data_IF_251339227391
#
_entry.id   IF_251339227391
#
_cell.length_a   1.000
_cell.length_b   1.000
_cell.length_c   1.000
_cell.angle_alpha   90.00
_cell.angle_beta   90.00
_cell.angle_gamma   90.00
#
_symmetry.space_group_name_H-M   'P 1'
#
loop_
_entity.id
_entity.type
_entity.pdbx_description
1 polymer ?
#
# COMPACT_ATOMS: atom_id res chain seq x y z
N UNK A 1 3.37 -17.40 -3.81
CA UNK A 1 3.51 -15.60 -3.88
C UNK A 1 2.38 -14.70 -4.80
N UNK A 2 2.58 -13.51 -4.47
CA UNK A 2 2.05 -12.28 -4.78
C UNK A 2 2.49 -11.92 -5.53
N UNK A 3 2.37 -11.19 -7.03
CA UNK A 3 2.88 -10.27 -7.89
C UNK A 3 1.92 -9.27 -7.66
N UNK A 4 2.89 -7.96 -7.38
CA UNK A 4 2.58 -6.28 -7.33
C UNK A 4 3.07 -5.70 -8.93
N UNK A 5 2.30 -5.48 -9.54
CA UNK A 5 2.76 -4.56 -10.61
C UNK A 5 2.87 -3.31 -10.29
N UNK A 6 3.98 -2.74 -10.49
CA UNK A 6 4.01 -1.21 -10.30
C UNK A 6 4.34 -1.03 -11.50
N UNK A 7 3.35 0.69 -11.76
CA UNK A 7 2.90 1.29 -12.36
C UNK A 7 3.58 3.01 -12.51
N UNK A 8 4.98 2.41 -11.61
CA UNK A 8 5.86 3.94 -11.45
C UNK A 8 5.22 5.07 -10.55
N UNK A 9 4.78 4.40 -9.37
CA UNK A 9 4.50 5.20 -8.50
C UNK A 9 4.72 5.11 -6.95
N UNK A 10 4.96 6.56 -6.15
CA UNK A 10 5.34 6.47 -5.04
C UNK A 10 4.84 5.52 -4.36
N UNK A 11 3.71 5.13 -4.00
CA UNK A 11 2.76 4.52 -3.13
C UNK A 11 3.13 2.99 -3.10
N UNK A 12 3.57 2.76 -4.66
CA UNK A 12 3.95 1.14 -4.56
C UNK A 12 4.50 0.06 -3.37
N UNK A 13 5.68 1.38 -3.46
CA UNK A 13 6.12 0.45 -1.72
C UNK A 13 5.56 0.30 -0.74
N UNK A 14 4.79 1.41 -0.65
CA UNK A 14 3.33 1.33 0.62
C UNK A 14 2.44 0.08 0.47
N UNK A 15 2.03 -0.05 -0.71
CA UNK A 15 1.09 -1.14 -1.44
C UNK A 15 2.11 -2.46 -0.73
N UNK A 16 3.60 -2.37 -0.73
CA UNK A 16 4.34 -4.14 -0.85
C UNK A 16 4.58 -4.26 0.60
N UNK A 17 4.61 -3.12 1.24
CA UNK A 17 4.55 -2.95 3.12
C UNK A 17 3.41 -3.31 3.38
N UNK A 18 2.14 -2.54 2.98
CA UNK A 18 1.20 -3.30 3.48
C UNK A 18 0.91 -4.95 3.33
N UNK A 19 0.89 -5.27 2.32
CA UNK A 19 1.18 -7.08 1.65
C UNK A 19 1.87 -7.48 2.66
N UNK A 20 3.37 -7.06 2.55
CA UNK A 20 4.67 -7.45 3.51
C UNK A 20 4.16 -7.88 5.00
N UNK A 21 3.42 -7.28 5.52
CA UNK A 21 3.23 -7.44 7.19
C UNK A 21 2.31 -8.72 6.85
N UNK A 22 1.81 -8.93 5.71
CA UNK A 22 0.75 -10.11 6.14
C UNK A 22 1.32 -11.39 5.38
N UNK A 23 2.07 -11.22 4.29
CA UNK A 23 2.77 -12.17 3.73
C UNK A 23 4.72 -11.91 3.45
N UNK A 24 5.40 -12.86 3.57
CA UNK A 24 6.39 -12.52 2.94
C UNK A 24 6.77 -13.12 1.50
N UNK A 25 6.09 -13.73 0.80
CA UNK A 25 6.06 -14.24 -0.34
C UNK A 25 5.57 -13.13 -1.43
N UNK A 26 6.04 -12.05 -1.55
CA UNK A 26 5.50 -11.33 -2.59
C UNK A 26 7.00 -10.69 -3.61
N UNK A 27 6.39 -9.95 -4.42
CA UNK A 27 7.66 -9.86 -5.82
C UNK A 27 6.76 -8.84 -6.45
N UNK A 28 7.58 -7.80 -6.81
CA UNK A 28 7.64 -6.64 -7.40
C UNK A 28 7.92 -6.73 -8.74
N UNK A 29 7.35 -5.97 -9.86
CA UNK A 29 7.55 -5.70 -10.70
C UNK A 29 7.28 -5.09 -11.88
N UNK A 30 7.92 -4.46 -12.48
CA UNK A 30 7.58 -2.96 -12.99
C UNK A 30 7.05 -3.71 -14.39
N UNK A 31 5.79 -2.34 -14.82
CA UNK A 31 4.60 -2.80 -15.76
C UNK A 31 5.53 -2.80 -17.57
N UNK A 32 6.41 -2.18 -17.44
CA UNK A 32 7.11 -2.95 -18.78
C UNK A 32 8.50 -3.49 -18.67
N UNK A 33 8.78 -4.03 -17.78
CA UNK A 33 9.71 -5.22 -17.21
C UNK A 33 9.16 -6.35 -17.11
N UNK A 34 8.57 -7.11 -17.32
CA UNK A 34 7.63 -8.12 -16.94
C UNK A 34 6.41 -8.58 -18.06
N UNK A 35 6.33 -9.91 -18.51
CA UNK A 35 5.48 -10.41 -20.02
C UNK A 35 4.61 -11.07 -19.21
N UNK A 36 3.76 -11.38 -20.03
CA UNK A 36 2.47 -12.31 -19.77
C UNK A 36 3.36 -14.03 -19.58
N UNK A 37 3.97 -14.47 -20.37
CA UNK A 37 4.51 -15.51 -20.39
C UNK A 37 5.75 -15.47 -18.92
N UNK A 38 6.14 -14.87 -18.65
CA UNK A 38 6.36 -14.53 -17.31
C UNK A 38 6.18 -14.74 -15.96
N UNK A 39 4.49 -13.92 -16.22
CA UNK A 39 3.50 -13.90 -15.27
C UNK A 39 3.24 -15.01 -15.47
N UNK A 40 2.76 -16.43 -16.34
CA UNK A 40 2.16 -17.85 -16.64
C UNK A 40 3.93 -18.69 -15.55
N UNK A 41 4.51 -18.48 -15.97
CA UNK A 41 5.71 -19.25 -15.73
C UNK A 41 5.88 -18.90 -14.11
N UNK A 42 5.44 -18.02 -13.59
CA UNK A 42 5.69 -17.47 -12.35
C UNK A 42 4.48 -18.09 -11.11
N UNK A 43 3.62 -18.72 -11.77
CA UNK A 43 2.29 -18.78 -11.11
C UNK A 43 1.39 -18.10 -10.20
N UNK A 44 1.42 -16.91 -10.02
CA UNK A 44 1.02 -16.24 -8.80
C UNK A 44 0.08 -16.61 -8.08
N UNK A 45 0.01 -16.59 -6.75
CA UNK A 45 -1.39 -17.38 -6.54
C UNK A 45 -2.36 -15.96 -6.11
N UNK A 46 -2.09 -14.62 -6.56
CA UNK A 46 -2.70 -13.18 -6.40
C UNK A 46 -1.97 -12.42 -6.75
N UNK A 47 -2.61 -10.95 -7.95
CA UNK A 47 -2.18 -9.91 -8.30
C UNK A 47 -2.28 -8.76 -7.86
N UNK A 48 -1.70 -8.14 -8.02
CA UNK A 48 -2.09 -6.57 -7.13
C UNK A 48 -1.27 -5.92 -8.34
N UNK A 49 -2.62 -4.60 -8.80
CA UNK A 49 -1.90 -3.65 -9.76
C UNK A 49 -2.08 -2.69 -9.14
N UNK A 50 -0.61 -1.52 -9.30
CA UNK A 50 -0.27 -0.47 -8.31
C UNK A 50 -1.07 0.62 -8.73
N UNK A 51 -1.31 1.81 -7.79
CA UNK A 51 -1.10 3.31 -8.48
C UNK A 51 -0.32 3.54 -9.61
N UNK A 52 -0.76 4.92 -10.26
CA UNK A 52 0.31 5.19 -11.37
C UNK A 52 -0.06 6.42 -11.84
N UNK A 53 0.86 6.99 -12.41
CA UNK A 53 0.30 8.15 -13.19
C UNK A 53 -0.50 7.99 -14.55
N UNK A 54 -1.16 9.08 -14.89
CA UNK A 54 -1.44 8.83 -16.68
C UNK A 54 -2.88 7.74 -16.71
N UNK A 55 -3.19 7.42 -17.75
CA UNK A 55 -4.76 6.29 -18.34
C UNK A 55 -3.72 5.00 -18.29
N UNK A 56 -4.63 4.11 -17.88
CA UNK A 56 -4.60 2.90 -17.67
C UNK A 56 -3.71 2.60 -18.99
N UNK A 57 -4.37 2.73 -20.53
CA UNK A 57 -3.39 2.42 -21.81
C UNK A 57 -2.38 2.67 -21.84
N UNK A 58 -1.72 3.65 -20.77
CA UNK A 58 -0.46 4.08 -20.60
C UNK A 58 0.27 3.38 -20.16
N UNK A 59 -0.18 1.92 -19.04
CA UNK A 59 0.22 1.42 -17.92
C UNK A 59 1.05 0.27 -18.26
N UNK A 60 1.50 0.28 -19.18
CA UNK A 60 2.33 -1.31 -19.97
C UNK A 60 1.49 -2.27 -20.13
N UNK A 61 1.73 -2.93 -19.64
CA UNK A 61 1.09 -4.36 -19.47
C UNK A 61 -0.06 -4.21 -18.58
N UNK A 62 -0.48 -3.78 -17.55
CA UNK A 62 -1.29 -3.57 -16.58
C UNK A 62 -2.87 -4.12 -16.84
N UNK A 63 -3.36 -3.70 -18.44
CA UNK A 63 -4.32 -4.17 -19.02
C UNK A 63 -4.50 -5.54 -19.33
N UNK A 64 -3.53 -6.12 -20.09
CA UNK A 64 -2.79 -7.30 -21.11
C UNK A 64 -3.40 -8.33 -19.24
N UNK A 65 -2.56 -8.08 -18.63
CA UNK A 65 -2.68 -8.82 -17.16
C UNK A 65 -4.24 -9.18 -17.20
N UNK A 66 -5.22 -7.86 -16.40
CA UNK A 66 -6.05 -8.43 -16.15
C UNK A 66 -6.46 -8.95 -17.66
N UNK A 67 -6.84 -8.83 -18.57
CA UNK A 67 -7.46 -9.52 -19.80
C UNK A 67 -7.01 -10.85 -19.74
N UNK A 68 -6.00 -11.74 -19.33
CA UNK A 68 -4.98 -12.92 -19.24
C UNK A 68 -5.71 -13.11 -18.51
N UNK A 69 -5.49 -12.94 -17.31
CA UNK A 69 -5.15 -13.64 -15.57
C UNK A 69 -7.22 -13.42 -15.05
N UNK A 70 -7.98 -12.62 -15.66
CA UNK A 70 -9.05 -12.32 -14.86
C UNK A 70 -9.86 -13.58 -15.19
N UNK A 71 -10.44 -14.38 -13.70
CA UNK A 71 -11.31 -15.56 -13.66
C UNK A 71 -10.04 -16.53 -13.04
N UNK A 72 -8.58 -16.25 -13.77
CA UNK A 72 -7.58 -17.93 -13.45
C UNK A 72 -6.70 -17.16 -12.10
N UNK A 73 -6.70 -15.55 -11.85
CA UNK A 73 -6.07 -15.66 -10.57
C UNK A 73 -6.84 -14.64 -10.47
N UNK A 74 -6.67 -14.55 -8.60
CA UNK A 74 -7.40 -13.41 -8.40
C UNK A 74 -6.29 -11.82 -8.36
N UNK A 75 -7.65 -10.55 -8.78
CA UNK A 75 -6.56 -9.41 -9.16
C UNK A 75 -7.08 -8.61 -7.90
N UNK A 76 -6.14 -7.34 -7.88
CA UNK A 76 -6.67 -6.31 -6.94
C UNK A 76 -5.92 -5.46 -7.60
N UNK A 77 -6.74 -3.82 -8.14
CA UNK A 77 -6.62 -3.18 -8.51
C UNK A 77 -6.12 -2.27 -7.87
N UNK A 78 -5.17 -1.28 -7.84
CA UNK A 78 -5.59 0.03 -6.66
C UNK A 78 -5.31 1.76 -7.88
N UNK A 79 -6.33 2.29 -7.11
CA UNK A 79 -5.61 3.77 -8.21
C UNK A 79 -5.95 3.71 -9.55
N UNK A 80 -4.99 3.75 -10.34
CA UNK A 80 -4.75 3.21 -11.62
C UNK A 80 -4.98 1.80 -11.83
N UNK A 81 -4.75 1.13 -11.21
CA UNK A 81 -5.00 -0.14 -11.38
C UNK A 81 -6.98 -0.63 -11.11
N UNK A 82 -7.31 -0.10 -10.59
CA UNK A 82 -8.93 0.15 -10.34
C UNK A 82 -9.76 0.52 -12.01
N UNK A 83 -8.76 1.43 -12.87
CA UNK A 83 -9.04 2.12 -13.75
C UNK A 83 -9.20 1.25 -14.76
N UNK A 84 -7.43 0.50 -14.60
CA UNK A 84 -7.00 -0.90 -15.93
C UNK A 84 -8.29 -1.47 -15.79
N UNK A 85 -8.97 -1.89 -14.67
CA UNK A 85 -9.75 -2.80 -14.71
C UNK A 85 -11.21 -2.19 -15.29
N UNK A 86 -11.95 -1.48 -14.56
CA UNK A 86 -12.43 -1.17 -15.81
C UNK A 86 -12.68 -0.66 -17.37
N UNK A 87 -11.24 -0.07 -17.68
CA UNK A 87 -11.05 0.11 -19.29
C UNK A 87 -10.75 -1.36 -19.77
N UNK A 88 -9.90 -2.69 -19.48
CA UNK A 88 -9.98 -3.82 -19.64
C UNK A 88 -11.19 -4.75 -20.25
N UNK A 89 -12.00 -4.27 -19.32
CA UNK A 89 -13.51 -4.80 -19.85
C UNK A 89 -14.35 -4.00 -20.56
N UNK A 90 -14.11 -3.05 -21.23
CA UNK A 90 -14.71 -1.95 -22.17
C UNK A 90 -15.14 -0.64 -21.40
N UNK A 91 -15.02 -0.19 -20.05
CA UNK A 91 -15.70 0.62 -19.37
C UNK A 91 -14.67 2.00 -19.97
N UNK A 92 -15.08 3.37 -19.47
CA UNK A 92 -14.18 4.55 -19.81
C UNK A 92 -14.00 5.04 -18.81
N UNK A 93 -12.46 6.02 -18.61
CA UNK A 93 -12.19 6.66 -17.83
C UNK A 93 -12.54 7.97 -18.20
N UNK A 94 -13.20 8.50 -17.29
CA UNK A 94 -13.35 10.19 -17.78
C UNK A 94 -12.82 11.35 -16.21
N UNK A 95 -12.49 12.37 -16.88
CA UNK A 95 -12.07 13.46 -15.37
C UNK A 95 -13.52 13.53 -14.02
N UNK A 96 -12.83 13.23 -13.37
CA UNK A 96 -13.53 13.83 -11.62
C UNK A 96 -14.08 15.01 -12.01
N UNK A 97 -15.29 14.79 -11.30
CA UNK A 97 -16.14 16.11 -10.84
C UNK A 97 -15.13 17.07 -10.17
N UNK A 98 -14.43 16.39 -9.16
CA UNK A 98 -13.22 17.15 -8.64
C UNK A 98 -11.96 16.33 -8.05
N UNK A 99 -11.01 17.55 -8.38
CA UNK A 99 -9.74 16.45 -8.52
C UNK A 99 -8.92 16.40 -6.85
N UNK A 100 -9.14 15.89 -6.29
CA UNK A 100 -8.77 15.53 -4.80
C UNK A 100 -7.09 14.69 -5.17
N UNK A 101 -6.23 15.43 -3.92
CA UNK A 101 -5.11 14.83 -3.46
C UNK A 101 -4.77 15.00 -1.94
N UNK A 102 -4.20 13.72 -1.72
CA UNK A 102 -3.97 13.44 -0.19
C UNK A 102 -5.17 13.98 0.61
N UNK A 103 -6.38 13.91 0.14
CA UNK A 103 -7.40 14.22 0.99
C UNK A 103 -8.12 12.69 1.73
N UNK A 104 -8.89 12.55 2.67
CA UNK A 104 -9.61 11.80 3.05
C UNK A 104 -11.07 12.30 2.75
N UNK A 105 -11.99 11.36 2.39
CA UNK A 105 -13.48 11.31 2.02
C UNK A 105 -14.32 10.27 2.78
N UNK A 106 -15.54 10.68 2.92
CA UNK A 106 -16.19 9.63 2.91
C UNK A 106 -16.69 8.63 2.20
N UNK A 107 -16.58 7.58 2.08
CA UNK A 107 -16.79 5.96 0.54
C UNK A 107 -18.02 5.39 1.79
N UNK A 108 -18.79 5.03 0.88
CA UNK A 108 -19.96 4.58 0.98
C UNK A 108 -19.62 2.77 0.48
N UNK A 109 -20.02 2.25 1.41
CA UNK A 109 -19.11 0.38 0.98
C UNK A 109 -20.44 -0.15 1.33
N UNK A 110 -20.58 -1.20 0.42
CA UNK A 110 -21.58 -2.85 0.09
C UNK A 110 -21.00 -3.61 1.04
N UNK A 111 -21.46 -3.46 2.43
CA UNK A 111 -20.30 -4.45 3.23
C UNK A 111 -20.85 -6.08 3.31
N UNK A 112 -22.00 -6.12 2.29
CA UNK A 112 -22.62 -7.43 2.08
C UNK A 112 -21.05 -8.20 0.75
N UNK A 113 -19.99 -7.80 0.36
CA UNK A 113 -19.36 -7.90 -0.27
C UNK A 113 -17.56 -8.13 0.71
N UNK A 114 -16.89 -9.55 0.24
CA UNK A 114 -16.40 -9.73 1.03
C UNK A 114 -14.99 -9.25 0.96
N UNK A 115 -14.84 -8.51 0.07
CA UNK A 115 -13.87 -7.02 0.12
C UNK A 115 -14.18 -6.32 1.13
N UNK A 116 -15.09 -6.34 1.51
CA UNK A 116 -15.57 -5.06 2.97
C UNK A 116 -15.59 -5.65 4.08
N UNK A 117 -15.48 -6.83 4.32
CA UNK A 117 -16.14 -8.04 5.65
C UNK A 117 -15.70 -7.43 6.62
N UNK A 118 -16.26 -6.98 7.87
CA UNK A 118 -15.83 -6.61 8.91
C UNK A 118 -15.84 -5.06 8.81
N UNK A 119 -15.89 -4.37 8.20
CA UNK A 119 -15.82 -2.72 7.65
C UNK A 119 -17.30 -1.75 7.98
N UNK A 120 -17.44 -0.99 8.48
CA UNK A 120 -18.11 -0.15 8.67
C UNK A 120 -18.98 -0.11 7.20
N UNK A 121 -20.30 0.43 7.50
CA UNK A 121 -21.04 1.14 5.54
C UNK A 121 -20.31 2.28 5.12
N UNK A 122 -19.74 3.29 5.91
CA UNK A 122 -19.38 4.16 5.61
C UNK A 122 -17.73 4.03 6.41
N UNK A 123 -16.43 4.56 5.52
CA UNK A 123 -15.46 4.53 5.90
C UNK A 123 -14.50 5.92 5.25
N UNK A 124 -13.90 6.55 6.05
CA UNK A 124 -12.53 7.31 5.79
C UNK A 124 -11.58 6.94 5.15
N UNK A 125 -11.54 7.15 3.37
CA UNK A 125 -10.46 6.50 2.66
C UNK A 125 -9.34 7.67 2.22
N UNK A 126 -8.29 7.54 2.15
CA UNK A 126 -7.32 8.88 1.31
C UNK A 126 -7.71 8.69 -0.35
N UNK A 127 -7.39 9.68 -0.93
CA UNK A 127 -7.68 9.90 -2.71
C UNK A 127 -6.87 10.43 -3.12
N UNK A 128 -6.19 10.31 -4.56
CA UNK A 128 -5.52 10.89 -5.14
C UNK A 128 -5.17 10.65 -6.67
N UNK A 129 -6.80 11.05 -6.77
CA UNK A 129 -6.65 11.16 -8.28
C UNK A 129 -7.36 12.03 -9.19
N UNK A 130 -7.10 12.50 -10.31
CA UNK A 130 -8.19 13.32 -10.85
C UNK A 130 -8.97 13.01 -12.22
N UNK A 131 -9.25 11.25 -12.17
CA UNK A 131 -9.59 10.63 -12.97
C UNK A 131 -10.58 9.20 -12.16
N UNK A 132 -11.17 8.85 -12.99
CA UNK A 132 -12.72 7.99 -12.33
C UNK A 132 -12.88 7.47 -13.52
N UNK A 133 -13.54 6.22 -12.86
CA UNK A 133 -14.11 5.22 -14.12
C UNK A 133 -16.07 6.21 -14.42
N UNK A 134 -15.70 5.87 -15.74
CA UNK A 134 -17.45 6.37 -15.94
C UNK A 134 -18.82 5.91 -15.52
N UNK A 135 -19.50 6.25 -14.95
CA UNK A 135 -20.84 5.11 -14.21
C UNK A 135 -21.92 4.88 -15.40
N UNK A 136 -21.93 5.90 -16.80
CA UNK A 136 -22.22 5.64 -17.77
C UNK A 136 -22.00 3.99 -18.59
N UNK A 137 -20.36 4.47 -18.94
CA UNK A 137 -20.51 3.20 -19.96
C UNK A 137 -19.54 2.44 -18.89
N UNK A 138 -20.16 2.13 -17.53
CA UNK A 138 -19.72 1.22 -16.78
C UNK A 138 -20.04 -0.60 -17.24
N UNK A 139 -19.44 -1.42 -17.83
CA UNK A 139 -19.43 -2.60 -18.47
C UNK A 139 -20.61 -3.75 -17.61
N UNK A 140 -21.08 -4.35 -17.99
CA UNK A 140 -22.53 -4.97 -17.08
C UNK A 140 -22.03 -5.86 -17.02
N UNK A 141 -20.66 -7.26 -17.07
CA UNK A 141 -19.96 -8.06 -16.25
C UNK A 141 -18.95 -7.40 -14.63
N UNK A 142 -19.30 -5.77 -14.98
CA UNK A 142 -18.62 -4.97 -13.54
C UNK A 142 -20.11 -4.85 -12.46
N UNK A 143 -19.79 -4.61 -11.28
CA UNK A 143 -20.59 -4.19 -10.51
C UNK A 143 -20.19 -3.76 -9.47
N UNK A 144 -20.66 -2.51 -9.23
CA UNK A 144 -20.32 -1.20 -8.32
C UNK A 144 -20.44 -2.00 -6.96
N UNK A 145 -19.52 -1.80 -6.08
CA UNK A 145 -19.25 -2.16 -4.60
C UNK A 145 -18.84 -0.86 -3.99
N UNK A 146 -18.63 0.56 -4.28
CA UNK A 146 -18.41 1.16 -3.26
C UNK A 146 -18.59 2.57 -3.93
N UNK A 147 -19.04 3.56 -3.62
CA UNK A 147 -19.36 5.38 -4.13
C UNK A 147 -18.64 6.28 -3.24
N UNK A 148 -18.67 7.43 -3.57
CA UNK A 148 -18.54 8.27 -2.38
C UNK A 148 -20.18 8.79 -2.29
N UNK A 149 -19.63 10.35 -1.60
CA UNK A 149 -21.19 10.87 -1.31
C UNK A 149 -21.47 11.43 -2.58
N UNK A 150 -20.86 11.72 -3.59
CA UNK A 150 -21.75 12.28 -5.00
C UNK A 150 -21.79 10.99 -6.10
N UNK A 151 -22.10 9.83 -5.53
CA UNK A 151 -22.19 8.75 -6.32
C UNK A 151 -21.25 8.36 -7.66
N UNK A 152 -19.82 9.20 -7.11
CA UNK A 152 -18.58 8.15 -8.13
C UNK A 152 -18.52 7.08 -7.59
N UNK A 153 -18.18 6.39 -8.60
CA UNK A 153 -17.45 4.45 -8.43
C UNK A 153 -16.42 4.93 -7.49
N UNK A 154 -16.01 4.07 -6.21
CA UNK A 154 -15.27 4.26 -5.34
C UNK A 154 -14.12 2.80 -5.56
N UNK A 155 -15.26 1.61 -5.64
CA UNK A 155 -14.53 0.44 -6.06
C UNK A 155 -15.53 -0.41 -6.74
N UNK A 156 -14.66 -1.39 -7.56
CA UNK A 156 -15.46 -2.29 -8.61
C UNK A 156 -15.30 -3.51 -8.28
N UNK A 157 -16.42 -4.85 -8.96
CA UNK A 157 -15.89 -5.93 -8.78
C UNK A 157 -16.25 -6.57 -9.84
N UNK A 158 -15.87 -7.71 -10.56
CA UNK A 158 -16.20 -8.39 -11.75
C UNK A 158 -17.11 -9.15 -10.87
N UNK A 159 -18.39 -9.84 -12.09
CA UNK A 159 -19.55 -10.48 -11.25
C UNK A 159 -19.56 -11.90 -11.00
N UNK A 160 -17.90 -12.47 -12.05
CA UNK A 160 -18.26 -13.83 -12.00
C UNK A 160 -16.43 -14.19 -11.39
N UNK A 161 -15.92 -13.51 -11.90
CA UNK A 161 -13.68 -13.76 -11.65
C UNK A 161 -13.67 -12.91 -10.21
N UNK A 162 -12.94 -13.41 -9.46
CA UNK A 162 -12.13 -12.71 -8.27
C UNK A 162 -11.15 -11.56 -8.76
N UNK A 163 -11.52 -10.41 -9.28
CA UNK A 163 -10.93 -8.99 -9.80
C UNK A 163 -12.02 -7.92 -9.45
N UNK A 164 -11.30 -7.37 -8.78
CA UNK A 164 -11.64 -5.91 -7.72
C UNK A 164 -10.89 -4.78 -8.29
N UNK A 165 -11.32 -3.68 -8.12
CA UNK A 165 -10.63 -2.42 -7.94
C UNK A 165 -10.85 -1.56 -6.94
N UNK A 166 -10.56 -0.98 -5.84
CA UNK A 166 -10.44 -0.08 -5.64
C UNK A 166 -9.64 1.43 -5.70
N UNK A 167 -10.66 2.55 -5.75
CA UNK A 167 -10.06 4.23 -6.62
C UNK A 167 -9.60 4.43 -5.52
N UNK A 168 -9.59 4.23 -4.08
CA UNK A 168 -8.97 5.07 -3.23
C UNK A 168 -7.67 3.75 -2.61
N UNK A 169 -6.81 5.09 -2.14
CA UNK A 169 -5.38 4.27 -1.50
C UNK A 169 -5.93 3.87 -0.42
N UNK A 170 -5.95 1.67 -0.07
CA UNK A 170 -5.99 1.32 0.95
C UNK A 170 -4.13 1.42 1.73
N UNK A 171 -3.37 1.58 1.11
CA UNK A 171 -2.07 1.32 1.77
C UNK A 171 -1.52 2.77 2.49
N UNK A 172 -1.97 4.03 1.83
CA UNK A 172 -2.29 4.84 2.49
C UNK A 172 -2.18 5.09 4.38
N UNK A 173 -1.23 5.82 5.01
CA UNK A 173 -1.97 6.17 6.62
C UNK A 173 -3.06 6.72 6.63
N UNK A 174 -3.07 7.65 6.01
CA UNK A 174 -4.39 8.41 5.75
C UNK A 174 -5.70 7.26 5.87
N UNK A 175 -5.51 6.21 5.07
CA UNK A 175 -6.70 5.29 5.19
C UNK A 175 -6.75 4.46 6.36
N UNK A 176 -5.12 4.29 6.83
CA UNK A 176 -5.19 3.88 8.21
C UNK A 176 -5.45 2.39 8.24
N UNK A 177 -5.75 1.46 9.49
CA UNK A 177 -6.13 0.13 9.69
C UNK A 177 -7.57 -0.45 8.80
N UNK A 178 -8.32 0.77 8.33
CA UNK A 178 -9.38 0.33 7.57
C UNK A 178 -9.05 -0.55 6.44
N UNK A 179 -7.92 0.52 5.92
CA UNK A 179 -6.98 0.18 4.21
C UNK A 179 -6.40 -1.60 4.75
N UNK A 180 -5.74 -1.94 5.54
CA UNK A 180 -4.90 -2.87 5.59
C UNK A 180 -5.86 -3.74 5.88
N UNK A 181 -7.17 -3.59 6.66
CA UNK A 181 -8.27 -4.92 6.42
C UNK A 181 -8.70 -5.20 5.45
N UNK A 182 -9.43 -4.47 3.93
CA UNK A 182 -9.43 -4.60 2.82
C UNK A 182 -8.25 -5.44 2.21
N UNK A 183 -7.10 -5.10 2.61
CA UNK A 183 -6.21 -5.65 1.75
C UNK A 183 -6.02 -7.35 2.26
N UNK A 184 -6.06 -7.42 3.72
CA UNK A 184 -5.80 -8.78 3.95
C UNK A 184 -7.89 -9.56 3.67
N UNK A 185 -8.45 -8.70 3.80
CA UNK A 185 -10.04 -9.37 2.95
C UNK A 185 -9.63 -10.00 1.83
N UNK A 186 -8.88 -9.40 0.93
CA UNK A 186 -8.85 -9.78 -0.73
C UNK A 186 -8.11 -11.00 -0.49
N UNK A 187 -6.72 -10.57 0.38
CA UNK A 187 -5.64 -11.59 0.35
C UNK A 187 -6.12 -13.31 0.85
N UNK A 188 -7.06 -12.89 1.98
CA UNK A 188 -7.72 -13.94 3.04
C UNK A 188 -8.91 -14.81 2.23
N UNK A 189 -10.17 -13.73 2.13
CA UNK A 189 -11.58 -14.07 2.09
C UNK A 189 -11.31 -14.36 0.62
N UNK A 190 -11.12 -13.51 -0.53
CA UNK A 190 -10.82 -13.70 -1.71
C UNK A 190 -9.40 -14.78 -2.66
N UNK A 191 -8.34 -14.33 -2.39
CA UNK A 191 -7.37 -15.10 -3.06
C UNK A 191 -6.96 -16.62 -2.08
N UNK A 192 -7.24 -16.51 -0.95
CA UNK A 192 -7.35 -17.62 -0.63
C UNK A 192 -5.58 -18.15 0.24
N UNK A 193 -5.04 -16.77 0.38
CA UNK A 193 -4.04 -16.84 0.75
C UNK A 193 -4.26 -16.81 2.56
N UNK A 194 -3.95 -17.65 3.34
CA UNK A 194 -3.23 -17.69 4.97
C UNK A 194 -2.37 -16.68 4.95
N UNK A 195 -3.01 -15.46 5.56
CA UNK A 195 -2.19 -14.22 5.79
C UNK A 195 -1.23 -14.98 7.35
N UNK A 196 -0.31 -14.75 7.85
CA UNK A 196 0.22 -15.13 8.86
C UNK A 196 -0.15 -12.98 9.33
N UNK A 197 -0.88 -13.17 10.27
CA UNK A 197 -0.63 -11.99 11.18
C UNK A 197 0.65 -12.28 11.83
N UNK A 198 1.66 -11.43 11.19
CA UNK A 198 2.46 -11.20 12.19
C UNK A 198 1.94 -10.08 13.24
N UNK A 199 1.32 -10.80 14.48
CA UNK A 199 1.06 -9.61 15.15
C UNK A 199 2.52 -9.00 15.54
N UNK A 200 2.06 -7.50 14.83
CA UNK A 200 2.96 -6.40 15.94
C UNK A 200 2.59 -7.07 17.04
N UNK A 201 3.16 -7.62 18.08
CA UNK A 201 3.02 -7.76 18.74
C UNK A 201 2.83 -6.66 19.25
N UNK A 202 1.74 -5.99 20.15
CA UNK A 202 1.19 -5.03 20.91
C UNK A 202 2.38 -5.23 21.70
N UNK A 203 3.41 -4.80 21.73
CA UNK A 203 4.61 -4.42 22.58
C UNK A 203 4.15 -4.56 24.38
N UNK A 204 4.65 -5.17 24.93
CA UNK A 204 4.40 -5.06 26.64
C UNK A 204 4.04 -3.60 26.50
N UNK A 205 3.47 -2.55 27.61
CA UNK A 205 4.25 -0.88 28.04
C UNK A 205 4.99 -0.79 28.09
N UNK A 206 5.89 -1.61 29.18
CA UNK A 206 6.92 -1.67 29.20
C UNK A 206 8.78 -1.60 28.08
N UNK A 207 7.96 -1.94 27.00
CA UNK A 207 9.31 -1.78 25.85
C UNK A 207 8.66 -0.37 25.21
N UNK A 208 7.35 0.22 25.04
CA UNK A 208 6.96 1.42 24.92
C UNK A 208 8.03 2.59 25.02
N UNK A 209 8.28 2.86 26.87
CA UNK A 209 8.40 3.66 27.00
C UNK A 209 10.48 3.76 27.18
N UNK A 210 11.30 2.63 26.55
CA UNK A 210 11.91 3.20 26.38
C UNK A 210 12.63 4.31 25.11
N UNK A 211 11.87 4.61 24.25
CA UNK A 211 11.69 5.59 23.13
C UNK A 211 11.01 6.79 23.52
N UNK A 212 10.94 6.67 24.77
CA UNK A 212 9.64 7.57 25.20
C UNK A 212 10.83 8.56 25.99
N UNK A 213 11.95 8.17 26.61
CA UNK A 213 12.76 9.22 26.95
C UNK A 213 13.67 9.88 25.96
N UNK A 214 14.11 9.62 25.06
CA UNK A 214 14.83 10.33 23.83
C UNK A 214 14.04 10.90 23.02
N UNK A 215 12.57 10.70 22.96
CA UNK A 215 11.40 11.90 22.37
C UNK A 215 11.27 13.03 22.91
N UNK A 216 11.61 12.86 24.61
CA UNK A 216 11.45 14.00 25.59
C UNK A 216 12.43 14.73 25.44
N UNK A 217 14.23 14.09 24.93
CA UNK A 217 15.08 15.29 24.73
C UNK A 217 15.27 15.97 23.70
N UNK A 218 14.58 15.20 22.70
CA UNK A 218 14.08 15.48 21.84
C UNK A 218 12.96 17.24 21.39
N UNK A 219 11.80 16.13 21.78
CA UNK A 219 10.96 18.07 21.99
C UNK A 219 11.47 18.62 22.52
N UNK A 220 12.13 18.63 23.70
CA UNK A 220 12.66 19.60 24.59
C UNK A 220 13.76 20.76 23.65
N UNK A 221 13.40 20.28 22.56
CA UNK A 221 15.09 20.89 21.65
C UNK A 221 16.24 20.31 22.09
N UNK A 222 16.47 19.66 22.85
CA UNK A 222 18.20 18.96 23.05
C UNK A 222 18.13 17.99 22.24
N UNK A 223 19.48 18.05 22.11
CA UNK A 223 20.45 16.53 21.10
C UNK A 223 20.23 16.10 22.08
N UNK A 224 20.44 14.52 21.45
CA UNK A 224 20.64 13.13 21.45
C UNK A 224 22.43 13.33 21.00
N UNK A 225 23.00 12.27 22.48
CA UNK A 225 24.46 11.88 22.31
C UNK A 225 24.56 10.56 21.07
N UNK A 226 25.19 10.50 20.43
CA UNK A 226 25.81 9.48 19.35
C UNK A 226 25.07 7.78 19.72
N UNK A 227 25.14 7.73 21.17
CA UNK A 227 25.02 6.42 21.53
C UNK A 227 23.50 6.04 22.09
N UNK A 228 22.74 7.75 22.55
CA UNK A 228 21.70 7.79 22.68
C UNK A 228 20.95 7.57 21.20
N UNK A 229 21.67 7.87 20.04
CA UNK A 229 20.81 8.47 18.95
C UNK A 229 21.17 6.50 18.51
N UNK A 230 22.45 6.25 18.15
CA UNK A 230 22.32 5.04 18.12
C UNK A 230 21.12 4.07 18.76
N UNK A 231 20.69 4.31 20.29
CA UNK A 231 19.69 2.89 20.94
C UNK A 231 18.49 3.49 20.46
N UNK A 232 18.04 5.05 19.83
CA UNK A 232 16.63 5.47 19.89
C UNK A 232 16.27 4.94 18.21
N UNK A 233 17.71 4.65 17.34
CA UNK A 233 17.25 4.37 16.29
C UNK A 233 17.39 2.06 16.33
N UNK A 234 18.00 2.00 16.98
CA UNK A 234 18.06 0.45 17.61
C UNK A 234 16.66 -0.07 17.41
N UNK A 235 15.97 0.65 18.75
CA UNK A 235 14.37 0.74 18.68
C UNK A 235 13.81 0.50 17.81
N UNK A 236 13.29 1.42 17.33
CA UNK A 236 12.83 1.51 15.44
C UNK A 236 13.35 0.35 14.83
N UNK A 237 14.10 0.11 14.42
CA UNK A 237 14.91 -0.44 13.56
C UNK A 237 14.91 -2.40 13.96
N UNK A 238 14.24 -2.41 15.07
CA UNK A 238 13.93 -3.84 15.69
C UNK A 238 12.25 -3.65 15.94
N UNK A 239 11.58 -2.82 15.62
CA UNK A 239 10.12 -2.93 15.45
C UNK A 239 10.05 -2.34 16.52
N UNK A 240 10.56 -2.23 17.61
CA UNK A 240 10.15 -1.84 19.08
C UNK A 240 9.29 -0.11 19.81
N UNK A 241 9.58 0.38 18.29
CA UNK A 241 8.29 1.67 18.42
C UNK A 241 7.20 1.40 17.56
N UNK A 242 6.26 2.40 18.18
CA UNK A 242 5.05 2.90 17.35
C UNK A 242 4.91 3.75 16.10
N UNK A 243 4.66 3.25 15.42
CA UNK A 243 4.29 4.77 14.27
C UNK A 243 4.11 5.67 14.68
N UNK A 244 3.27 6.18 15.57
CA UNK A 244 3.32 7.87 16.29
C UNK A 244 4.56 8.20 17.03
N UNK A 245 5.61 7.06 17.61
CA UNK A 245 6.24 7.20 17.77
C UNK A 245 7.25 7.95 17.24
N UNK A 246 7.57 6.90 16.23
CA UNK A 246 8.75 7.38 14.73
C UNK A 246 8.63 8.56 13.85
N UNK A 247 7.09 8.64 13.76
CA UNK A 247 6.62 10.18 13.31
C UNK A 247 6.77 11.27 13.97
N UNK A 248 6.73 11.08 15.63
CA UNK A 248 7.39 12.22 16.70
C UNK A 248 8.47 12.51 16.17
N UNK A 249 9.30 11.71 16.48
CA UNK A 249 11.27 11.49 16.85
C UNK A 249 11.52 12.42 15.77
N UNK A 250 10.85 11.90 14.06
CA UNK A 250 11.40 11.94 12.85
C UNK A 250 11.08 13.95 12.93
N UNK A 251 9.84 14.46 13.26
CA UNK A 251 9.26 15.81 12.98
C UNK A 251 10.02 15.98 14.30
N UNK A 252 10.53 16.11 15.14
CA UNK A 252 11.10 16.53 16.43
C UNK A 252 12.39 17.10 15.93
N UNK A 253 12.89 15.83 15.40
CA UNK A 253 14.59 15.88 14.88
C UNK A 253 14.80 17.32 13.80
N UNK A 254 13.53 17.27 13.04
CA UNK A 254 13.63 18.19 11.96
C UNK A 254 13.06 19.77 12.36
N UNK A 255 12.33 19.54 13.19
CA UNK A 255 12.54 20.71 14.05
C UNK A 255 13.29 21.14 14.69
N UNK A 256 14.22 20.53 15.22
CA UNK A 256 15.29 21.29 15.57
C UNK A 256 16.74 21.14 14.99
N UNK A 257 16.61 20.75 14.20
CA UNK A 257 17.47 20.39 13.43
C UNK A 257 18.64 19.15 13.74
N UNK A 258 19.09 18.06 12.70
CA UNK A 258 19.77 17.22 13.12
C UNK A 258 21.41 17.46 13.61
N UNK A 259 22.12 17.02 14.25
CA UNK A 259 23.40 17.25 14.70
C UNK A 259 24.39 16.10 14.13
N UNK A 260 25.59 16.63 13.98
CA UNK A 260 26.35 15.17 13.47
C UNK A 260 26.26 13.50 14.46
N UNK A 261 26.67 14.17 15.94
CA UNK A 261 26.60 12.84 16.80
C UNK A 261 25.06 11.86 16.56
N UNK A 262 24.01 12.41 16.52
CA UNK A 262 22.72 11.88 15.68
C UNK A 262 22.66 11.32 14.81
N UNK A 263 23.03 11.79 13.60
CA UNK A 263 22.93 11.09 12.18
C UNK A 263 24.04 10.26 12.20
N UNK A 264 25.37 10.07 12.98
CA UNK A 264 26.11 8.97 12.84
C UNK A 264 25.73 8.31 14.14
N UNK A 265 24.58 8.51 14.86
CA UNK A 265 24.19 7.00 15.36
C UNK A 265 23.31 6.33 14.59
N UNK A 266 22.39 6.93 13.92
CA UNK A 266 21.12 6.42 13.62
C UNK A 266 22.03 5.28 12.19
N UNK A 267 23.23 6.19 11.61
CA UNK A 267 23.73 5.50 10.50
C UNK A 267 24.16 4.47 10.80
N UNK A 268 24.80 4.34 11.98
CA UNK A 268 25.59 3.01 12.35
C UNK A 268 24.57 1.59 12.20
N UNK A 269 23.15 2.13 13.35
CA UNK A 269 22.02 1.14 13.55
C UNK A 269 21.95 0.44 12.27
N UNK A 270 21.66 1.58 10.89
CA UNK A 270 21.04 1.16 9.69
C UNK A 270 21.73 0.63 8.87
N UNK A 271 23.38 0.46 8.95
CA UNK A 271 24.69 -0.34 8.50
C UNK A 271 24.42 -1.80 9.13
N UNK A 272 24.39 -1.56 10.14
CA UNK A 272 24.58 -2.85 11.36
C UNK A 272 23.56 -3.78 10.54
N UNK A 273 21.97 -3.18 10.81
CA UNK A 273 20.81 -4.12 10.39
C UNK A 273 20.59 -3.91 9.15
N UNK A 274 21.29 -3.41 7.86
CA UNK A 274 20.83 -3.68 6.29
C UNK A 274 21.45 -5.28 5.98
N UNK A 275 20.66 -5.59 5.32
CA UNK A 275 20.43 -7.26 4.21
C UNK A 275 21.36 -6.69 3.46
N UNK A 276 22.98 -7.48 3.73
CA UNK A 276 24.08 -7.77 2.85
C UNK A 276 23.83 -7.97 1.36
N UNK A 277 23.72 -7.12 0.37
CA UNK A 277 23.41 -7.45 -0.89
C UNK A 277 24.75 -8.12 -1.35
N UNK A 278 25.41 -9.51 -1.63
CA UNK A 278 26.53 -9.87 -2.36
C UNK A 278 26.28 -9.24 -3.81
N UNK A 279 26.32 -7.72 -3.60
CA UNK A 279 26.87 -8.08 -5.98
C UNK A 279 28.30 -8.38 -6.36
N UNK A 280 27.89 -10.06 -7.27
CA UNK A 280 29.42 -10.40 -8.01
C UNK A 280 29.73 -9.73 -8.65
N UNK A 281 30.95 -9.08 -8.32
CA UNK A 281 31.38 -7.78 -9.71
C UNK A 281 31.92 -6.67 -9.12
N UNK A 282 33.43 -6.27 -9.22
CA UNK A 282 33.81 -5.32 -9.04
C UNK A 282 33.26 -3.93 -9.83
N UNK A 283 32.23 -2.81 -9.56
CA UNK A 283 32.32 -1.60 -10.07
C UNK A 283 33.70 -0.81 -10.04
N UNK A 284 34.60 -0.85 -10.82
CA UNK A 284 35.64 -0.18 -11.29
C UNK A 284 34.89 1.31 -11.52
#
# INVERSE_FOLDING_TARGET
>A
MILLIDNYDSFTYNLYQAVGVLTKDITVARNDEITIDEIEKMSPAAIIISPGPGYPKDAGISEEVIKTFSGRIPILGVCLGHQAIAEAFGGKIVHAKQQLHGKQTDINLNTANPLFSGLKSTIKAARYHSLVVDSISLPTCLSVIATDDKAQIMAIRHREHPTYGVQFHPESVLTGEVGNMIIENFLNDIAGIKTTKTKSAALPDSERVELKKYLKIVCDGKSLTEDEAYKAMDIIMSDRASNAQIACLLTALRMKGETIDEITGFAKVMREKMSKVNVKGTLD
#
